data_IF_439593201181
#
_entry.id   IF_439593201181
#
_cell.length_a   1.000
_cell.length_b   1.000
_cell.length_c   1.000
_cell.angle_alpha   90.00
_cell.angle_beta   90.00
_cell.angle_gamma   90.00
#
_symmetry.space_group_name_H-M   'P 1'
#
loop_
_entity.id
_entity.type
_entity.pdbx_description
1 polymer ?
#
# COMPACT_ATOMS: atom_id res chain seq x y z
N UNK A 1 -17.68 -20.66 0.29
CA UNK A 1 -17.40 -19.54 0.11
C UNK A 1 -16.91 -19.64 1.78
N UNK A 2 -15.99 -19.18 2.08
CA UNK A 2 -15.11 -18.65 3.14
C UNK A 2 -15.94 -17.48 3.82
N UNK A 3 -16.60 -17.70 5.06
CA UNK A 3 -17.24 -16.55 5.63
C UNK A 3 -16.33 -15.45 6.04
N UNK A 4 -17.02 -14.41 5.99
CA UNK A 4 -15.37 -12.89 5.76
C UNK A 4 -15.50 -12.89 7.52
N UNK A 5 -14.43 -13.27 7.98
CA UNK A 5 -14.15 -13.25 9.48
C UNK A 5 -13.83 -11.36 9.48
N UNK A 6 -14.10 -11.12 10.79
CA UNK A 6 -13.82 -9.49 11.21
C UNK A 6 -12.49 -9.58 10.89
N UNK A 7 -11.34 -9.77 11.16
CA UNK A 7 -9.69 -10.05 10.88
C UNK A 7 -9.90 -9.58 8.84
N UNK A 8 -10.58 -10.43 8.57
CA UNK A 8 -10.81 -9.98 6.88
C UNK A 8 -10.94 -8.77 6.61
N UNK A 9 -11.79 -8.39 6.89
CA UNK A 9 -12.82 -6.68 7.20
C UNK A 9 -11.85 -5.84 7.53
N UNK A 10 -10.84 -5.94 8.84
CA UNK A 10 -9.87 -4.91 9.00
C UNK A 10 -8.69 -4.74 8.61
N UNK A 11 -8.35 -6.55 8.06
CA UNK A 11 -7.25 -5.91 7.04
C UNK A 11 -7.60 -5.00 5.53
N UNK A 12 -8.73 -5.17 5.00
CA UNK A 12 -9.69 -4.47 4.24
C UNK A 12 -9.40 -3.11 4.41
N UNK A 13 -10.01 -2.64 5.57
CA UNK A 13 -10.29 -1.42 5.82
C UNK A 13 -8.62 -0.52 5.96
N UNK A 14 -7.62 -1.30 5.98
CA UNK A 14 -6.09 -1.21 6.56
C UNK A 14 -5.18 -0.81 5.58
N UNK A 15 -5.71 -2.09 4.54
CA UNK A 15 -5.32 -1.88 3.13
C UNK A 15 -5.89 -0.58 2.17
N UNK A 16 -7.43 -0.37 2.84
CA UNK A 16 -8.19 1.20 1.91
C UNK A 16 -7.52 2.22 2.18
N UNK A 17 -7.16 2.50 3.83
CA UNK A 17 -6.35 3.44 4.43
C UNK A 17 -5.16 4.11 3.53
N UNK A 18 -4.13 2.67 3.77
CA UNK A 18 -3.01 2.80 3.30
C UNK A 18 -3.49 3.22 1.46
N UNK A 19 -3.86 2.77 0.35
CA UNK A 19 -4.13 2.96 -0.95
C UNK A 19 -4.82 4.88 -0.75
N UNK A 20 -5.43 4.92 -0.07
CA UNK A 20 -5.90 6.37 0.24
C UNK A 20 -4.66 7.67 0.22
N UNK A 21 -3.61 6.96 1.08
CA UNK A 21 -2.53 7.91 1.60
C UNK A 21 -1.15 7.49 0.72
N UNK A 22 -1.57 6.61 -0.14
CA UNK A 22 -0.52 6.56 -1.17
C UNK A 22 -0.88 7.06 -2.37
N UNK A 23 -2.21 7.20 -2.86
CA UNK A 23 -2.67 8.54 -4.07
C UNK A 23 -2.65 9.49 -3.44
N UNK A 24 -2.80 10.03 -2.01
CA UNK A 24 -1.92 11.50 -1.52
C UNK A 24 -0.90 11.90 -2.41
N UNK A 25 0.19 10.92 -1.99
CA UNK A 25 1.66 10.76 -1.85
C UNK A 25 1.77 10.51 -3.18
N UNK A 26 1.23 10.18 -4.38
CA UNK A 26 0.96 10.30 -5.88
C UNK A 26 0.79 11.53 -6.34
N UNK A 27 -0.18 11.96 -5.87
CA UNK A 27 -0.46 13.39 -6.30
C UNK A 27 1.07 14.64 -6.06
N UNK A 28 1.31 14.06 -4.70
CA UNK A 28 2.35 15.15 -4.21
C UNK A 28 3.38 15.39 -5.04
N UNK A 29 3.82 13.53 -5.30
CA UNK A 29 5.43 13.38 -6.08
C UNK A 29 5.16 13.97 -7.39
N UNK A 30 3.76 14.29 -8.08
CA UNK A 30 3.63 14.82 -9.35
C UNK A 30 3.46 16.20 -9.29
N UNK A 31 3.19 16.73 -8.07
CA UNK A 31 3.05 17.67 -8.03
C UNK A 31 4.65 18.51 -8.44
N UNK A 32 5.29 17.44 -6.88
CA UNK A 32 6.85 17.90 -6.67
C UNK A 32 7.44 17.73 -8.97
N UNK A 33 7.35 16.47 -9.42
CA UNK A 33 7.92 16.78 -10.85
C UNK A 33 7.16 17.93 -11.37
N UNK A 34 6.63 18.80 -11.41
CA UNK A 34 5.97 20.24 -11.92
C UNK A 34 7.18 21.07 -11.09
N UNK A 35 7.29 21.42 -10.69
CA UNK A 35 8.50 22.30 -10.01
C UNK A 35 9.89 22.33 -10.52
N UNK A 36 10.51 20.80 -11.06
CA UNK A 36 11.58 20.86 -11.21
C UNK A 36 11.85 21.29 -12.93
N UNK A 37 12.66 21.70 -13.49
CA UNK A 37 13.30 22.30 -15.20
C UNK A 37 13.07 20.84 -15.58
N UNK A 38 12.34 20.70 -17.15
CA UNK A 38 11.94 19.93 -17.41
C UNK A 38 13.29 19.23 -18.13
N UNK A 39 13.60 17.49 -17.56
CA UNK A 39 14.59 16.83 -17.46
C UNK A 39 14.33 15.36 -17.06
N UNK A 40 15.52 14.54 -17.32
CA UNK A 40 15.13 13.31 -17.46
C UNK A 40 14.63 12.98 -15.05
N UNK A 41 15.15 14.30 -14.37
CA UNK A 41 14.90 13.94 -13.20
C UNK A 41 13.30 14.29 -13.32
N UNK A 42 12.92 15.09 -14.25
CA UNK A 42 11.29 15.50 -13.79
C UNK A 42 10.48 14.15 -14.59
N UNK A 43 10.37 13.56 -15.29
CA UNK A 43 10.42 12.34 -16.07
C UNK A 43 10.40 11.05 -15.22
N UNK A 44 11.50 10.97 -14.10
CA UNK A 44 11.59 10.25 -13.08
C UNK A 44 10.27 10.05 -12.00
N UNK A 45 10.44 11.34 -11.89
CA UNK A 45 9.25 11.94 -10.56
C UNK A 45 7.50 11.33 -11.16
N UNK A 46 7.48 12.48 -12.26
CA UNK A 46 6.19 11.63 -13.12
C UNK A 46 5.86 10.00 -13.16
N UNK A 47 6.48 9.47 -13.72
CA UNK A 47 6.53 8.02 -13.55
C UNK A 47 6.80 7.15 -12.40
N UNK A 48 7.59 7.68 -11.30
CA UNK A 48 7.31 7.74 -9.68
C UNK A 48 6.03 7.31 -9.13
N UNK A 49 5.20 8.61 -9.56
CA UNK A 49 3.82 9.02 -9.40
C UNK A 49 2.88 8.25 -9.86
N UNK A 50 3.05 8.30 -10.94
CA UNK A 50 2.12 7.05 -11.99
C UNK A 50 2.42 5.64 -11.28
N UNK A 51 3.50 5.34 -11.28
CA UNK A 51 3.75 3.66 -10.23
C UNK A 51 2.97 3.89 -8.68
N UNK A 52 2.99 4.84 -8.21
CA UNK A 52 2.87 4.68 -6.85
C UNK A 52 1.11 4.76 -6.89
N UNK A 53 0.82 5.77 -7.65
CA UNK A 53 -0.86 5.92 -7.88
C UNK A 53 -1.40 4.78 -8.38
N UNK A 54 -0.75 4.02 -9.73
CA UNK A 54 -1.43 2.14 -9.75
C UNK A 54 -1.24 1.11 -8.72
N UNK A 55 -0.18 1.20 -7.90
CA UNK A 55 -0.08 0.20 -6.56
C UNK A 55 -1.01 0.60 -5.63
N UNK A 56 -1.45 1.88 -5.56
CA UNK A 56 -2.25 2.19 -4.63
C UNK A 56 -3.59 1.87 -4.74
N UNK A 57 -3.93 1.93 -6.16
CA UNK A 57 -5.07 1.51 -6.91
C UNK A 57 -5.54 -0.14 -6.81
N UNK A 58 -4.30 -1.06 -7.29
CA UNK A 58 -4.05 -2.06 -6.90
C UNK A 58 -4.43 -2.42 -5.74
N UNK A 59 -3.65 -2.07 -4.75
CA UNK A 59 -4.03 -2.37 -3.44
C UNK A 59 -5.45 -2.42 -2.92
N UNK A 60 -6.27 -1.30 -3.58
CA UNK A 60 -7.80 -0.97 -2.97
C UNK A 60 -8.39 -1.80 -3.93
N UNK A 61 -8.36 -2.03 -4.81
CA UNK A 61 -8.99 -3.24 -5.59
C UNK A 61 -9.16 -4.60 -5.14
N UNK A 62 -7.65 -5.10 -5.08
CA UNK A 62 -7.57 -6.56 -4.63
C UNK A 62 -7.93 -6.37 -2.66
N UNK A 63 -7.92 -5.52 -2.20
CA UNK A 63 -8.38 -5.75 -0.98
C UNK A 63 -10.18 -5.46 -0.73
N UNK A 64 -10.47 -4.94 -1.69
CA UNK A 64 -12.18 -5.00 -1.81
C UNK A 64 -12.65 -6.52 -2.37
N UNK A 65 -12.31 -6.70 -3.91
CA UNK A 65 -12.14 -7.76 -4.07
C UNK A 65 -12.20 -9.07 -3.75
N UNK A 66 -10.61 -9.13 -3.09
CA UNK A 66 -10.43 -10.37 -2.52
C UNK A 66 -10.17 -10.72 -1.24
N UNK A 67 -9.19 -9.69 -0.58
CA UNK A 67 -9.18 -9.52 0.63
C UNK A 67 -10.50 -9.58 1.90
N UNK A 68 -11.51 -8.80 1.16
CA UNK A 68 -12.55 -9.12 2.11
C UNK A 68 -13.12 -10.11 2.19
N UNK A 69 -12.80 -11.02 1.15
CA UNK A 69 -13.46 -12.28 1.08
C UNK A 69 -12.46 -13.32 1.59
N UNK A 70 -11.29 -13.06 2.42
CA UNK A 70 -10.56 -14.18 2.65
C UNK A 70 -9.43 -14.63 1.83
N UNK A 71 -9.81 -13.93 0.73
CA UNK A 71 -8.70 -15.25 -0.38
C UNK A 71 -6.95 -15.15 -0.22
N UNK A 72 -6.86 -15.91 -0.71
CA UNK A 72 -5.30 -16.66 -0.25
C UNK A 72 -4.57 -15.77 -1.35
N UNK A 73 -5.57 -15.42 -2.84
CA UNK A 73 -4.74 -14.45 -4.12
C UNK A 73 -4.57 -13.21 -3.30
N UNK A 74 -5.46 -12.62 -3.05
CA UNK A 74 -5.39 -11.66 -2.26
C UNK A 74 -4.71 -11.18 -1.33
N UNK A 75 -4.14 -12.22 -0.06
CA UNK A 75 -3.15 -11.92 0.55
C UNK A 75 -1.92 -12.20 -0.24
N UNK A 76 -1.71 -13.07 -1.25
CA UNK A 76 -0.12 -12.75 -1.64
C UNK A 76 -0.39 -11.31 -2.63
N UNK A 77 -1.26 -10.78 -3.17
CA UNK A 77 -0.97 -9.96 -3.86
C UNK A 77 -0.90 -8.76 -3.06
N UNK A 78 -1.81 -8.82 -2.23
CA UNK A 78 -1.31 -7.46 -1.35
C UNK A 78 -0.31 -7.29 -0.68
N UNK A 79 0.32 -8.43 0.09
CA UNK A 79 1.37 -9.04 0.44
C UNK A 79 2.22 -8.37 -0.33
N UNK A 80 2.50 -8.93 -1.28
CA UNK A 80 3.54 -8.40 -2.33
C UNK A 80 3.37 -6.73 -2.93
N UNK A 81 2.00 -5.95 -3.35
CA UNK A 81 1.60 -4.91 -3.54
C UNK A 81 2.40 -3.87 -3.15
N UNK A 82 2.05 -3.96 -1.48
CA UNK A 82 2.38 -2.84 -0.42
C UNK A 82 3.74 -3.17 0.36
N UNK A 83 4.30 -4.69 0.58
CA UNK A 83 5.70 -4.40 1.10
C UNK A 83 6.19 -3.78 -0.19
N UNK A 84 6.20 -4.23 -1.72
CA UNK A 84 7.72 -3.57 -2.14
C UNK A 84 7.61 -1.88 -2.27
N UNK A 85 6.45 -1.64 -2.21
CA UNK A 85 6.11 -0.09 -1.80
C UNK A 85 6.67 0.35 -0.51
N UNK A 86 6.05 -0.20 0.80
CA UNK A 86 6.73 0.95 1.52
C UNK A 86 8.08 0.11 1.85
N UNK A 87 9.03 -1.27 1.57
CA UNK A 87 10.00 -1.54 1.99
C UNK A 87 10.66 -0.39 1.02
N UNK A 88 10.24 -0.24 -0.08
CA UNK A 88 11.27 1.24 -1.35
C UNK A 88 11.34 2.16 -0.96
N UNK A 89 9.87 2.57 -0.10
CA UNK A 89 10.20 3.67 0.44
C UNK A 89 10.93 3.94 1.91
N UNK A 90 10.72 3.02 2.59
CA UNK A 90 11.56 3.28 3.67
C UNK A 90 13.56 3.39 3.50
N UNK A 91 13.61 2.35 2.59
CA UNK A 91 15.51 1.93 2.25
C UNK A 91 15.89 3.29 2.06
N UNK A 92 14.59 4.04 0.72
CA UNK A 92 15.00 5.40 -0.38
C UNK A 92 14.56 6.89 0.38
N UNK A 93 13.51 6.69 1.27
CA UNK A 93 12.94 8.17 1.50
C UNK A 93 12.57 8.26 3.00
N UNK A 94 12.72 6.96 3.70
CA UNK A 94 12.33 7.43 5.53
C UNK A 94 13.59 7.15 5.89
N UNK A 95 14.78 6.33 5.61
CA UNK A 95 15.95 6.26 6.33
C UNK A 95 16.86 7.05 6.11
N UNK A 96 17.21 7.52 4.79
CA UNK A 96 17.81 8.75 4.49
C UNK A 96 17.83 9.82 4.88
N UNK A 97 16.19 9.78 5.74
CA UNK A 97 15.58 11.08 6.43
C UNK A 97 15.87 12.45 5.53
N UNK A 98 14.38 12.01 4.48
CA UNK A 98 14.03 12.79 3.36
C UNK A 98 12.78 13.55 3.55
N UNK A 99 12.18 12.50 4.62
CA UNK A 99 10.74 12.94 5.25
C UNK A 99 10.74 12.79 6.68
N UNK A 100 10.05 13.39 7.54
CA UNK A 100 9.93 13.43 9.04
C UNK A 100 9.30 12.27 9.16
N UNK A 101 9.62 11.57 10.33
CA UNK A 101 8.93 10.17 10.74
C UNK A 101 7.49 10.17 10.84
N UNK A 102 7.15 11.67 11.35
CA UNK A 102 5.37 11.88 11.05
C UNK A 102 5.20 13.16 10.14
N UNK A 103 4.13 13.00 9.06
CA UNK A 103 3.25 11.75 8.90
C UNK A 103 4.04 10.18 8.25
N UNK A 104 5.14 10.64 8.37
CA UNK A 104 6.19 9.55 7.13
C UNK A 104 5.84 8.35 7.62
N UNK A 105 5.90 7.53 8.92
CA UNK A 105 5.54 6.17 9.47
C UNK A 105 4.09 6.05 9.04
N UNK A 106 2.96 6.63 8.65
CA UNK A 106 1.69 6.51 8.21
C UNK A 106 1.39 5.12 7.22
N UNK A 107 2.00 5.67 6.10
CA UNK A 107 2.46 4.03 4.95
C UNK A 107 2.65 2.78 5.97
N UNK A 108 3.95 2.58 6.78
CA UNK A 108 4.41 1.74 7.30
C UNK A 108 3.37 0.97 8.03
N UNK A 109 2.96 1.87 9.18
CA UNK A 109 1.80 1.30 9.89
C UNK A 109 0.51 0.79 9.21
N UNK A 110 -0.01 1.70 8.33
CA UNK A 110 -1.50 0.75 7.41
C UNK A 110 -0.73 -0.48 7.08
N UNK A 111 0.73 -0.24 6.12
CA UNK A 111 1.21 -1.89 5.90
C UNK A 111 0.93 -3.24 6.81
N UNK A 112 1.76 -2.59 8.00
CA UNK A 112 1.80 -3.84 9.31
C UNK A 112 0.34 -4.31 9.59
N UNK A 113 0.32 -3.37 9.98
CA UNK A 113 -1.59 -3.83 10.19
C UNK A 113 -2.72 -4.20 9.16
N UNK A 114 -2.51 -4.09 8.13
CA UNK A 114 -3.06 -4.49 7.03
C UNK A 114 -2.35 -5.81 6.57
N UNK A 115 -1.18 -6.45 7.00
CA UNK A 115 -0.58 -7.28 6.59
C UNK A 115 -1.13 -8.53 7.93
N UNK A 116 -0.81 -7.70 9.29
CA UNK A 116 -1.32 -8.41 10.37
C UNK A 116 -2.92 -9.54 10.24
N UNK A 117 -3.77 -8.44 9.90
CA UNK A 117 -5.15 -8.74 10.14
C UNK A 117 -5.59 -9.82 8.70
N UNK A 118 -4.74 -9.53 7.31
CA UNK A 118 -5.32 -10.64 6.83
C UNK A 118 -4.08 -11.69 7.02
N UNK A 119 -2.73 -11.89 7.64
CA UNK A 119 -2.59 -13.22 8.00
C UNK A 119 -3.33 -13.76 9.39
N UNK A 120 -3.57 -13.20 10.34
CA UNK A 120 -4.81 -14.19 11.25
C UNK A 120 -6.01 -14.49 10.85
N UNK A 121 -6.56 -13.20 9.59
CA UNK A 121 -7.92 -13.69 8.90
C UNK A 121 -7.32 -15.49 8.31
N UNK A 122 -6.18 -15.59 7.44
CA UNK A 122 -5.85 -16.90 6.92
C UNK A 122 -5.76 -17.67 7.76
N UNK A 123 -4.94 -17.57 8.80
CA UNK A 123 -4.63 -18.66 10.23
C UNK A 123 -5.91 -18.78 10.87
N UNK A 124 -6.96 -18.37 10.59
CA UNK A 124 -8.07 -18.94 11.52
C UNK A 124 -9.16 -19.37 10.54
N UNK A 125 -8.97 -19.74 8.91
CA UNK A 125 -9.33 -20.50 8.40
C UNK A 125 -9.42 -22.09 8.60
N UNK A 126 -10.57 -22.60 8.70
CA UNK A 126 -9.98 -24.16 8.99
C UNK A 126 -10.08 -24.92 8.00
N UNK A 127 -9.07 -25.61 8.29
CA UNK A 127 -8.33 -26.57 7.17
C UNK A 127 -10.09 -27.43 6.50
N UNK A 128 -9.92 -26.97 5.43
CA UNK A 128 -10.48 -27.54 4.66
C UNK A 128 -10.28 -29.00 3.88
#
# INVERSE_FOLDING_TARGET
MAFANVWSKLATVFYVLWGVLHIQAAYLVYQLGTTVTPSMTQGRLFQGAWNLFFFAISAIAVAIMLNKRNSKLGYFANLAIVSVTDVGFIMFVLLPGYLPLWPGLQGPLYWVLGLLFSTIALRKEPAR
#
